data_IF_470540391978
#
_entry.id   IF_470540391978
#
_cell.length_a   1.000
_cell.length_b   1.000
_cell.length_c   1.000
_cell.angle_alpha   90.00
_cell.angle_beta   90.00
_cell.angle_gamma   90.00
#
_symmetry.space_group_name_H-M   'P 1'
#
loop_
_entity.id
_entity.type
_entity.pdbx_description
1 polymer ?
#
# COMPACT_ATOMS: atom_id res chain seq x y z
N UNK A 1 -28.42 25.18 2.28
CA UNK A 1 -27.48 25.38 3.15
C UNK A 1 -26.16 25.11 2.17
N UNK A 2 -25.58 25.74 1.95
CA UNK A 2 -23.85 25.73 0.96
C UNK A 2 -23.37 25.05 2.31
N UNK A 3 -23.14 23.45 1.63
CA UNK A 3 -21.60 23.06 2.56
C UNK A 3 -20.50 23.34 2.01
N UNK A 4 -19.85 23.88 3.15
CA UNK A 4 -18.15 24.18 2.63
C UNK A 4 -17.79 23.12 2.46
N UNK A 5 -16.89 22.82 1.31
CA UNK A 5 -16.09 21.98 1.01
C UNK A 5 -14.69 22.02 1.62
N UNK A 6 -13.97 21.41 3.04
CA UNK A 6 -12.27 21.39 3.33
C UNK A 6 -11.69 20.18 2.64
N UNK A 7 -11.45 20.24 1.48
CA UNK A 7 -10.83 19.13 1.54
C UNK A 7 -9.46 19.43 1.30
N UNK A 8 -8.73 18.79 2.06
CA UNK A 8 -7.14 18.98 2.07
C UNK A 8 -6.07 18.13 0.99
N UNK A 9 -5.91 19.13 0.38
CA UNK A 9 -5.05 18.84 -0.95
C UNK A 9 -3.70 18.64 -0.38
N UNK A 10 -2.86 17.57 -0.49
CA UNK A 10 -1.49 17.06 -0.12
C UNK A 10 -1.17 17.21 -1.63
N UNK A 11 -0.37 18.66 -2.16
CA UNK A 11 0.22 18.55 -3.12
C UNK A 11 1.48 18.19 -3.36
N UNK A 12 2.34 17.04 -3.79
CA UNK A 12 3.54 17.03 -3.89
C UNK A 12 3.88 17.72 -4.88
N UNK A 13 4.57 18.91 -5.01
CA UNK A 13 5.04 19.52 -5.93
C UNK A 13 6.89 19.76 -5.34
N UNK A 14 7.45 18.94 -6.19
CA UNK A 14 8.64 19.04 -6.10
C UNK A 14 9.08 20.20 -6.48
N UNK A 15 8.83 21.39 -5.74
CA UNK A 15 9.78 22.78 -6.09
C UNK A 15 11.15 23.21 -5.40
N UNK A 16 11.86 23.47 -6.33
CA UNK A 16 13.23 23.73 -6.06
C UNK A 16 12.86 25.26 -6.01
N UNK A 17 13.08 26.36 -5.02
CA UNK A 17 13.00 27.98 -4.62
C UNK A 17 14.00 28.49 -5.01
N UNK A 18 13.28 29.49 -6.10
CA UNK A 18 14.01 30.93 -6.02
C UNK A 18 13.10 31.77 -6.74
N UNK A 19 12.24 32.73 -5.93
CA UNK A 19 10.78 33.49 -5.93
C UNK A 19 10.72 34.20 -7.41
N UNK A 20 9.85 34.56 -7.46
CA UNK A 20 9.16 35.94 -8.60
C UNK A 20 7.77 35.36 -9.05
N UNK A 21 6.81 35.94 -8.93
CA UNK A 21 5.49 35.44 -9.11
C UNK A 21 5.70 35.65 -11.06
N UNK A 22 5.19 33.89 -11.44
CA UNK A 22 5.08 34.21 -13.01
C UNK A 22 3.97 33.11 -12.96
N UNK A 23 2.85 33.64 -13.49
CA UNK A 23 1.09 33.27 -13.74
C UNK A 23 2.06 32.99 -15.43
N UNK A 24 2.33 31.47 -15.86
CA UNK A 24 2.58 31.07 -16.95
C UNK A 24 1.28 30.26 -17.62
N UNK A 25 0.79 31.42 -18.19
CA UNK A 25 -0.45 30.80 -19.35
C UNK A 25 0.23 29.68 -20.27
N UNK A 26 0.74 28.52 -20.36
CA UNK A 26 1.33 27.72 -20.97
C UNK A 26 0.11 28.11 -22.74
N UNK A 27 0.77 28.82 -23.89
CA UNK A 27 -0.37 28.35 -25.16
C UNK A 27 1.22 27.22 -25.62
N UNK A 28 1.39 26.07 -25.23
CA UNK A 28 2.13 25.11 -25.81
C UNK A 28 1.74 25.25 -27.05
N UNK A 29 2.47 25.57 -28.12
CA UNK A 29 2.72 25.56 -29.25
C UNK A 29 3.95 23.56 -29.22
N UNK A 30 3.10 22.80 -29.78
CA UNK A 30 3.63 21.51 -29.66
C UNK A 30 4.78 21.33 -30.50
N UNK A 31 6.03 21.29 -29.74
CA UNK A 31 6.90 20.52 -30.43
C UNK A 31 6.26 19.01 -29.85
N UNK A 32 6.18 18.47 -30.94
CA UNK A 32 5.76 17.07 -30.53
C UNK A 32 7.56 16.38 -30.97
N UNK A 33 8.03 16.08 -29.71
CA UNK A 33 8.81 15.15 -29.25
C UNK A 33 8.08 13.97 -29.13
N UNK A 34 7.96 12.87 -30.48
CA UNK A 34 7.12 11.37 -29.94
C UNK A 34 8.42 11.01 -29.15
N UNK A 35 7.91 9.83 -28.54
CA UNK A 35 8.69 9.13 -27.42
C UNK A 35 8.65 9.82 -26.18
N UNK A 36 7.55 10.30 -25.09
CA UNK A 36 7.23 10.61 -23.76
C UNK A 36 5.81 9.41 -23.32
N UNK A 37 6.54 8.63 -22.40
CA UNK A 37 5.18 7.73 -21.32
C UNK A 37 4.52 8.72 -21.12
N UNK A 38 2.99 8.16 -20.91
CA UNK A 38 1.94 9.08 -20.10
C UNK A 38 2.31 9.39 -18.53
N UNK A 39 3.60 8.44 -17.81
CA UNK A 39 3.74 8.62 -16.45
C UNK A 39 4.95 9.73 -16.32
N UNK A 40 5.69 9.93 -17.62
CA UNK A 40 6.60 11.16 -17.89
C UNK A 40 6.40 12.08 -17.67
N UNK A 41 5.37 12.49 -17.78
CA UNK A 41 4.56 13.91 -18.07
C UNK A 41 3.15 14.29 -17.71
N UNK A 42 2.51 13.51 -16.96
CA UNK A 42 1.06 13.77 -16.73
C UNK A 42 1.75 14.15 -14.82
N UNK A 43 0.26 15.02 -14.81
CA UNK A 43 0.03 15.21 -13.60
C UNK A 43 -0.34 13.76 -12.60
N UNK A 44 0.00 13.29 -11.78
CA UNK A 44 -0.55 12.33 -10.48
C UNK A 44 -1.82 13.14 -9.72
N UNK A 45 -2.86 13.01 -9.77
CA UNK A 45 -3.80 13.10 -8.36
C UNK A 45 -3.81 12.32 -7.67
N UNK A 46 -3.85 12.71 -6.33
CA UNK A 46 -4.18 11.45 -5.53
C UNK A 46 -5.84 11.54 -5.15
N UNK A 47 -6.06 10.87 -4.90
CA UNK A 47 -7.96 10.91 -4.24
C UNK A 47 -7.42 9.85 -2.92
N UNK A 48 -8.13 9.89 -1.64
CA UNK A 48 -8.65 9.80 -1.06
C UNK A 48 -9.86 9.29 -0.85
N UNK A 49 -10.46 8.36 -1.06
CA UNK A 49 -11.44 7.86 -1.45
C UNK A 49 -12.87 8.32 -0.42
N UNK A 50 -12.81 8.10 0.74
CA UNK A 50 -13.17 8.28 1.97
C UNK A 50 -14.04 9.88 2.17
N UNK A 51 -13.23 10.79 1.79
CA UNK A 51 -13.15 12.50 1.72
C UNK A 51 -13.30 13.24 0.72
N UNK A 52 -13.88 12.22 -0.62
CA UNK A 52 -13.94 12.77 -1.94
C UNK A 52 -14.80 13.50 -2.22
N UNK A 53 -15.88 12.77 -2.30
CA UNK A 53 -17.01 12.76 -2.64
C UNK A 53 -18.42 11.94 -2.35
N UNK A 54 -18.83 11.79 -1.57
CA UNK A 54 -20.41 11.26 -1.08
C UNK A 54 -21.38 11.48 -2.05
N UNK A 55 -21.95 9.85 -2.39
CA UNK A 55 -23.05 10.13 -3.62
C UNK A 55 -24.40 9.58 -3.22
N UNK A 56 -24.53 9.18 -2.11
CA UNK A 56 -25.54 8.39 -1.47
C UNK A 56 -26.29 8.87 0.06
N UNK A 57 -25.66 9.94 1.01
CA UNK A 57 -26.01 10.88 1.72
C UNK A 57 -25.26 9.79 2.52
N UNK A 58 -24.38 8.80 2.87
CA UNK A 58 -24.39 8.23 4.30
C UNK A 58 -22.93 9.11 5.61
N UNK A 59 -22.16 9.98 4.75
CA UNK A 59 -21.50 10.50 5.02
C UNK A 59 -19.89 10.35 4.66
N UNK A 60 -19.77 9.51 4.01
CA UNK A 60 -18.42 8.78 3.34
C UNK A 60 -18.14 9.11 2.01
N UNK A 61 -17.21 9.05 1.67
CA UNK A 61 -17.13 9.26 -0.10
C UNK A 61 -16.89 7.93 -0.46
N UNK A 62 -17.45 7.73 -1.89
CA UNK A 62 -17.46 6.76 -2.54
C UNK A 62 -17.16 6.59 -3.91
N UNK A 63 -17.05 5.43 -4.60
CA UNK A 63 -16.28 5.30 -5.88
C UNK A 63 -17.37 6.06 -7.05
N UNK A 64 -18.76 6.10 -6.82
CA UNK A 64 -19.69 6.70 -7.62
C UNK A 64 -19.56 7.92 -7.73
N UNK A 65 -19.39 8.49 -6.35
CA UNK A 65 -19.04 10.03 -5.79
C UNK A 65 -18.10 10.41 -6.69
N UNK A 66 -16.69 9.43 -6.87
CA UNK A 66 -15.05 9.75 -7.66
C UNK A 66 -16.03 9.62 -9.37
N UNK A 67 -16.59 8.78 -9.75
CA UNK A 67 -17.03 8.39 -11.09
C UNK A 67 -17.98 9.77 -11.40
N UNK A 68 -18.55 10.47 -10.27
CA UNK A 68 -19.69 11.85 -11.20
C UNK A 68 -18.78 12.70 -11.02
N UNK A 69 -17.38 13.08 -10.88
CA UNK A 69 -16.52 14.07 -10.70
C UNK A 69 -15.56 13.55 -12.04
N UNK A 70 -15.33 12.75 -12.17
CA UNK A 70 -14.20 12.64 -13.54
C UNK A 70 -14.55 13.58 -14.53
N UNK A 71 -15.37 13.93 -14.81
CA UNK A 71 -15.37 15.54 -16.24
C UNK A 71 -14.66 16.96 -15.22
N UNK A 72 -14.70 16.77 -14.07
CA UNK A 72 -14.27 17.71 -13.08
C UNK A 72 -12.72 18.12 -13.17
N UNK A 73 -12.02 16.41 -13.13
CA UNK A 73 -10.83 15.99 -13.10
C UNK A 73 -10.45 16.57 -14.98
N UNK A 74 -10.61 16.41 -16.10
CA UNK A 74 -10.80 16.82 -17.09
C UNK A 74 -10.42 17.76 -17.41
N UNK A 75 -11.51 18.51 -16.47
CA UNK A 75 -11.34 20.84 -16.63
C UNK A 75 -10.47 21.19 -16.17
N UNK A 76 -9.91 20.33 -15.09
CA UNK A 76 -8.54 20.48 -14.45
C UNK A 76 -7.17 20.06 -14.93
N UNK A 77 -7.29 19.54 -16.18
CA UNK A 77 -6.39 19.03 -17.01
C UNK A 77 -5.29 17.72 -16.02
N UNK A 78 -6.33 17.36 -15.24
CA UNK A 78 -5.86 16.05 -14.59
C UNK A 78 -6.04 14.59 -15.76
N UNK A 79 -4.80 13.41 -15.63
CA UNK A 79 -5.00 12.67 -16.89
C UNK A 79 -4.72 11.76 -15.98
N UNK A 80 -4.28 11.31 -14.69
CA UNK A 80 -3.48 10.04 -13.84
C UNK A 80 -4.21 10.33 -12.46
N UNK A 81 -5.06 9.76 -11.51
CA UNK A 81 -5.25 9.50 -10.52
C UNK A 81 -4.64 8.30 -10.02
N UNK A 82 -3.95 8.42 -8.19
CA UNK A 82 -3.92 7.96 -7.69
C UNK A 82 -4.79 7.45 -6.81
N UNK A 83 -5.72 6.23 -6.62
CA UNK A 83 -6.51 5.87 -5.92
C UNK A 83 -5.98 5.26 -4.75
N UNK A 84 -6.21 6.19 -3.21
CA UNK A 84 -5.81 5.42 -1.70
C UNK A 84 -6.35 4.31 -2.04
N UNK A 85 -6.46 3.10 -0.79
CA UNK A 85 -6.60 1.54 -0.58
C UNK A 85 -8.77 2.07 -0.53
N UNK A 86 -9.10 1.26 -1.17
CA UNK A 86 -10.27 1.12 -1.43
C UNK A 86 -10.49 -0.70 -0.98
N UNK A 87 -9.86 -1.41 -1.08
CA UNK A 87 -10.18 -2.69 -0.83
C UNK A 87 -10.76 -2.70 0.50
N UNK A 88 -11.68 -4.16 0.92
CA UNK A 88 -12.14 -4.75 2.12
C UNK A 88 -11.14 -4.37 3.09
N UNK A 89 -11.35 -3.99 4.25
CA UNK A 89 -10.75 -3.17 5.36
C UNK A 89 -11.11 -3.50 6.09
N UNK A 90 -10.97 -3.87 7.84
CA UNK A 90 -11.64 -3.36 8.77
C UNK A 90 -11.32 -2.28 9.39
N UNK A 91 -10.67 -1.39 8.40
CA UNK A 91 -10.42 -0.44 8.76
C UNK A 91 -9.42 0.67 9.82
N UNK A 92 -8.44 -0.33 10.81
CA UNK A 92 -8.03 -0.25 11.45
C UNK A 92 -6.79 0.86 10.89
N UNK A 93 -6.38 0.88 9.70
CA UNK A 93 -5.59 1.78 9.20
C UNK A 93 -6.19 2.11 7.95
N UNK A 94 -7.39 2.39 8.44
CA UNK A 94 -8.18 3.18 6.67
C UNK A 94 -8.02 2.44 5.25
N UNK A 95 -8.32 1.53 5.43
CA UNK A 95 -7.79 0.64 4.26
C UNK A 95 -6.70 -0.04 3.88
N UNK A 96 -5.25 0.44 4.46
CA UNK A 96 -4.17 -0.27 4.72
C UNK A 96 -3.97 -1.37 5.22
N UNK A 97 -5.14 -1.39 6.41
CA UNK A 97 -5.12 -3.32 6.66
C UNK A 97 -6.11 -4.27 5.98
N UNK A 98 -5.50 -4.30 4.79
CA UNK A 98 -7.02 -5.39 3.86
C UNK A 98 -7.46 -6.76 3.97
N UNK A 99 -8.04 -7.30 4.43
CA UNK A 99 -8.57 -8.26 4.57
C UNK A 99 -9.52 -9.35 3.35
N UNK A 100 -9.54 -8.56 1.88
CA UNK A 100 -9.32 -8.96 0.84
C UNK A 100 -9.03 -8.32 -0.25
N UNK A 101 -7.71 -8.50 -0.96
CA UNK A 101 -7.17 -8.19 -2.11
C UNK A 101 -7.86 -7.50 -3.28
N UNK A 102 -8.88 -8.62 -3.27
CA UNK A 102 -9.48 -8.83 -4.70
C UNK A 102 -11.09 -8.07 -4.45
N UNK A 103 -11.44 -7.23 -3.76
CA UNK A 103 -12.27 -7.03 -3.42
C UNK A 103 -12.80 -5.73 -3.42
N UNK A 104 -14.00 -4.93 -3.09
CA UNK A 104 -13.80 -3.34 -3.17
C UNK A 104 -14.50 -3.39 -1.87
N UNK A 105 -14.16 -2.57 -0.63
CA UNK A 105 -14.99 -2.41 0.65
C UNK A 105 -16.23 -2.26 0.52
N UNK A 106 -17.49 -2.33 1.05
CA UNK A 106 -18.62 -2.52 0.93
C UNK A 106 -19.24 -0.57 1.75
N UNK A 107 -18.26 -0.18 1.89
CA UNK A 107 -18.32 1.37 2.22
C UNK A 107 -17.92 2.23 0.84
N UNK A 108 -17.26 1.78 0.26
CA UNK A 108 -17.16 2.54 -0.75
C UNK A 108 -17.66 2.16 -2.54
N UNK A 109 -18.42 0.98 -2.39
CA UNK A 109 -19.73 0.56 -3.11
C UNK A 109 -18.85 -1.09 -3.58
N UNK A 110 -19.12 -0.98 -4.82
CA UNK A 110 -19.09 -2.84 -4.95
C UNK A 110 -17.58 -3.14 -6.23
N UNK A 111 -17.40 -4.33 -6.62
CA UNK A 111 -16.70 -4.64 -7.92
C UNK A 111 -17.31 -3.91 -9.40
N UNK A 112 -18.40 -4.21 -9.31
CA UNK A 112 -18.65 -3.54 -10.66
C UNK A 112 -18.73 -1.81 -10.41
N UNK A 113 -19.16 -1.34 -9.64
CA UNK A 113 -18.48 0.42 -9.22
C UNK A 113 -17.63 0.44 -10.20
N UNK A 114 -16.45 -0.40 -8.81
CA UNK A 114 -15.20 0.04 -9.50
C UNK A 114 -14.81 -0.45 -11.08
N UNK A 115 -15.51 -1.61 -12.05
CA UNK A 115 -15.44 -1.53 -13.20
C UNK A 115 -16.09 -0.39 -13.97
N UNK A 116 -16.88 -0.02 -13.86
CA UNK A 116 -17.26 1.01 -14.12
C UNK A 116 -16.75 2.59 -14.12
N UNK A 117 -16.38 2.96 -12.89
CA UNK A 117 -15.33 3.77 -13.16
C UNK A 117 -14.26 3.32 -13.63
N UNK A 118 -14.03 2.62 -13.68
CA UNK A 118 -12.46 2.16 -14.65
C UNK A 118 -12.73 2.36 -15.83
N UNK A 119 -13.77 2.07 -16.67
CA UNK A 119 -14.17 2.12 -17.86
C UNK A 119 -14.61 4.03 -18.28
N UNK A 120 -15.33 4.11 -17.57
CA UNK A 120 -15.85 5.93 -17.59
C UNK A 120 -14.68 6.77 -17.50
N UNK A 121 -13.32 6.53 -16.68
CA UNK A 121 -11.78 7.08 -16.50
C UNK A 121 -11.35 6.43 -18.17
N UNK A 122 -11.53 5.44 -18.55
CA UNK A 122 -10.54 5.16 -19.89
C UNK A 122 -10.82 6.06 -21.01
N UNK A 123 -12.11 6.30 -20.97
CA UNK A 123 -13.15 6.80 -22.02
C UNK A 123 -12.91 8.65 -22.02
N UNK A 124 -12.69 8.75 -20.74
CA UNK A 124 -12.09 10.36 -20.55
C UNK A 124 -10.33 10.48 -20.56
N UNK A 125 -9.27 9.18 -20.75
CA UNK A 125 -7.86 9.16 -20.76
C UNK A 125 -7.77 9.59 -19.79
N UNK A 126 -8.22 8.94 -18.31
CA UNK A 126 -7.74 9.09 -17.12
C UNK A 126 -7.32 8.18 -16.96
N UNK A 127 -5.68 7.72 -16.54
CA UNK A 127 -5.35 6.51 -16.21
C UNK A 127 -5.26 6.10 -14.56
N UNK A 128 -5.60 5.11 -14.17
CA UNK A 128 -5.71 4.68 -13.15
C UNK A 128 -4.29 3.94 -12.20
N UNK A 129 -3.88 4.36 -10.96
CA UNK A 129 -2.74 4.12 -10.49
C UNK A 129 -3.66 3.82 -9.30
N UNK A 130 -3.54 1.85 -8.99
CA UNK A 130 -4.21 1.55 -7.36
C UNK A 130 -2.86 1.32 -6.34
N UNK A 131 -2.79 2.49 -5.13
CA UNK A 131 -2.72 2.24 -3.88
C UNK A 131 -2.90 0.41 -3.36
N UNK A 132 -0.97 -0.50 -3.20
CA UNK A 132 -1.64 -1.74 -2.86
C UNK A 132 -0.31 -1.87 -1.51
N UNK A 133 -0.70 -2.66 -0.72
CA UNK A 133 0.08 -2.82 0.68
C UNK A 133 0.81 -4.50 0.83
N UNK A 134 1.84 -4.73 -0.22
CA UNK A 134 1.76 -5.82 -0.28
C UNK A 134 2.75 -6.45 1.28
N UNK A 135 3.30 -5.66 1.89
CA UNK A 135 3.92 -5.50 3.68
C UNK A 135 3.41 -7.01 4.45
N UNK A 136 1.76 -6.76 4.52
CA UNK A 136 0.92 -7.19 5.35
C UNK A 136 -0.48 -7.51 4.51
N UNK A 137 -1.09 -8.18 5.44
CA UNK A 137 -2.92 -8.14 5.37
C UNK A 137 -3.44 -7.60 6.90
N UNK A 138 -4.72 -7.53 6.64
CA UNK A 138 -5.55 -7.73 7.97
C UNK A 138 -5.34 -9.07 8.64
N UNK A 139 -5.38 -9.18 9.89
CA UNK A 139 -5.26 -10.00 11.06
C UNK A 139 -6.90 -10.10 10.90
N UNK A 140 -7.89 -10.28 9.62
CA UNK A 140 -9.18 -10.75 9.28
C UNK A 140 -9.16 -11.64 8.08
N UNK A 141 -7.71 -11.55 7.63
CA UNK A 141 -7.88 -11.89 6.27
C UNK A 141 -8.06 -13.32 6.60
N UNK A 142 -8.33 -13.93 5.41
CA UNK A 142 -8.29 -15.56 5.06
C UNK A 142 -7.31 -16.04 5.13
N UNK A 143 -6.47 -15.93 4.99
CA UNK A 143 -5.12 -15.83 4.99
C UNK A 143 -3.93 -16.61 6.03
N UNK A 144 -4.43 -15.02 7.09
CA UNK A 144 -4.04 -15.28 8.22
C UNK A 144 -4.89 -16.02 8.99
N UNK A 145 -5.93 -16.23 9.30
CA UNK A 145 -6.75 -17.31 10.04
C UNK A 145 -6.71 -18.44 9.78
N UNK A 146 -6.23 -18.88 8.45
CA UNK A 146 -6.23 -20.34 8.26
C UNK A 146 -4.46 -20.44 8.24
N UNK A 147 -3.34 -19.43 8.38
CA UNK A 147 -2.21 -19.69 8.71
C UNK A 147 -2.45 -19.82 10.59
N UNK A 148 -3.09 -19.10 11.17
CA UNK A 148 -3.45 -19.09 12.36
C UNK A 148 -3.56 -20.67 12.95
N UNK A 149 -4.56 -21.22 12.40
CA UNK A 149 -5.07 -22.73 12.51
C UNK A 149 -3.80 -23.53 11.96
N UNK A 150 -2.75 -23.46 11.08
CA UNK A 150 -1.64 -23.95 10.60
C UNK A 150 -1.86 -24.85 9.69
N UNK A 151 -2.97 -24.40 8.87
CA UNK A 151 -3.74 -24.91 7.54
C UNK A 151 -2.68 -24.75 6.23
N UNK A 152 -2.02 -26.21 5.81
CA UNK A 152 -1.26 -25.71 4.50
C UNK A 152 -2.11 -25.44 2.92
N UNK A 153 -1.40 -24.47 2.55
CA UNK A 153 -0.23 -24.25 2.38
C UNK A 153 -0.10 -22.58 2.92
N UNK A 154 -1.13 -22.12 3.61
CA UNK A 154 -1.13 -20.78 4.25
C UNK A 154 -0.11 -20.85 5.59
N UNK A 155 0.07 -22.05 6.36
CA UNK A 155 0.58 -22.42 7.61
C UNK A 155 2.23 -21.11 7.75
N UNK A 156 2.87 -21.21 6.81
CA UNK A 156 3.94 -20.31 6.26
C UNK A 156 3.72 -19.00 5.44
N UNK A 157 2.15 -18.53 5.64
CA UNK A 157 2.32 -16.71 4.98
C UNK A 157 2.48 -15.77 5.69
N UNK A 158 2.69 -15.97 6.80
CA UNK A 158 2.84 -15.08 7.73
C UNK A 158 4.32 -15.31 8.60
N UNK A 159 5.17 -14.50 9.18
CA UNK A 159 5.96 -14.58 10.09
C UNK A 159 5.46 -15.26 11.46
N UNK A 160 5.88 -16.45 11.66
CA UNK A 160 5.82 -17.08 13.10
C UNK A 160 6.72 -17.38 14.14
N UNK A 161 7.11 -17.56 14.93
CA UNK A 161 8.44 -17.99 15.91
C UNK A 161 8.13 -18.17 17.15
N UNK A 162 8.62 -18.74 17.57
CA UNK A 162 8.49 -19.55 19.28
C UNK A 162 9.03 -18.40 20.00
N UNK A 163 8.53 -18.31 21.30
CA UNK A 163 9.23 -17.86 22.37
C UNK A 163 10.25 -17.89 22.87
N UNK A 164 10.62 -17.24 23.49
CA UNK A 164 12.10 -16.71 24.28
C UNK A 164 11.36 -17.18 25.70
N UNK A 165 12.39 -17.42 26.69
CA UNK A 165 12.12 -17.43 27.83
C UNK A 165 13.50 -17.31 28.85
N UNK A 166 12.92 -16.12 29.54
CA UNK A 166 14.29 -15.59 30.56
C UNK A 166 14.67 -16.41 31.76
N UNK A 167 15.37 -16.51 32.53
CA UNK A 167 15.62 -17.20 33.28
C UNK A 167 14.84 -17.81 34.67
N UNK A 168 13.76 -16.55 34.65
CA UNK A 168 12.38 -16.99 35.24
C UNK A 168 11.69 -17.47 35.06
N UNK A 169 11.75 -18.11 33.62
CA UNK A 169 11.19 -18.76 33.01
C UNK A 169 9.17 -18.52 32.56
N UNK A 170 9.26 -16.78 32.36
CA UNK A 170 8.54 -15.99 31.68
C UNK A 170 8.72 -15.72 30.28
N UNK A 171 7.14 -15.61 30.05
CA UNK A 171 7.75 -15.52 28.32
C UNK A 171 8.26 -14.18 27.63
N UNK A 172 9.05 -14.44 26.36
CA UNK A 172 9.58 -13.48 25.83
C UNK A 172 9.46 -12.91 24.36
N UNK A 173 9.29 -12.05 23.68
CA UNK A 173 9.60 -11.87 22.53
C UNK A 173 10.20 -12.30 22.09
N UNK A 174 10.57 -13.09 20.16
CA UNK A 174 11.98 -13.23 19.88
C UNK A 174 12.78 -12.43 19.61
N UNK A 175 12.55 -11.03 19.68
CA UNK A 175 13.85 -10.20 19.22
C UNK A 175 12.90 -8.79 20.25
N UNK A 176 14.09 -7.81 20.24
CA UNK A 176 13.45 -6.19 20.46
C UNK A 176 13.14 -5.63 19.66
N UNK A 177 12.62 -6.06 18.42
CA UNK A 177 12.04 -5.54 16.97
C UNK A 177 10.94 -4.56 17.47
N UNK A 178 10.76 -3.10 16.98
CA UNK A 178 9.56 -2.37 17.30
C UNK A 178 8.88 -2.34 16.26
N UNK A 179 7.67 -1.91 16.51
CA UNK A 179 6.72 -1.44 15.53
C UNK A 179 7.13 -0.34 14.98
N UNK A 180 6.56 -0.02 13.82
CA UNK A 180 6.80 1.91 13.07
C UNK A 180 5.36 2.53 14.33
N UNK A 181 4.68 2.17 14.57
CA UNK A 181 3.45 2.85 15.74
C UNK A 181 4.01 2.48 17.15
N UNK A 182 5.05 2.15 17.30
CA UNK A 182 5.65 1.87 18.67
C UNK A 182 5.45 0.85 19.97
N UNK A 183 6.02 0.10 20.77
CA UNK A 183 5.85 -0.75 21.14
C UNK A 183 6.69 -2.19 20.31
N UNK A 184 6.25 -3.51 20.67
CA UNK A 184 6.86 -4.40 20.04
C UNK A 184 6.67 -5.05 18.73
N UNK A 185 7.34 -5.36 18.38
CA UNK A 185 6.64 -5.54 16.41
C UNK A 185 6.08 -7.15 16.87
N UNK A 186 6.46 -7.53 18.14
CA UNK A 186 5.70 -8.90 18.12
C UNK A 186 4.44 -9.00 18.94
N UNK A 187 3.23 -9.95 18.53
CA UNK A 187 2.41 -10.13 18.90
C UNK A 187 2.12 -11.78 19.66
N UNK A 188 1.88 -12.08 20.93
CA UNK A 188 1.80 -13.88 21.14
C UNK A 188 0.66 -14.39 20.55
N UNK A 189 0.23 -15.46 20.09
CA UNK A 189 -1.60 -15.81 20.09
C UNK A 189 -0.99 -17.24 20.55
N UNK A 190 -2.07 -17.20 21.20
CA UNK A 190 -2.54 -18.37 22.39
C UNK A 190 -2.39 -20.24 21.40
N UNK A 191 -3.18 -19.68 20.77
CA UNK A 191 -3.89 -20.94 19.74
C UNK A 191 -2.98 -21.36 19.11
N UNK A 192 -1.89 -20.61 18.85
CA UNK A 192 -0.41 -21.15 18.10
C UNK A 192 1.12 -21.39 19.13
N UNK A 193 0.56 -21.03 20.17
CA UNK A 193 1.48 -20.86 20.97
C UNK A 193 2.61 -20.27 20.64
N UNK A 194 2.89 -19.15 19.18
CA UNK A 194 3.76 -18.33 18.63
C UNK A 194 3.41 -16.99 18.95
N UNK A 195 4.31 -15.77 18.39
CA UNK A 195 4.65 -14.65 18.52
C UNK A 195 4.37 -14.57 16.43
N UNK A 196 3.52 -13.61 15.92
CA UNK A 196 3.62 -13.29 15.02
C UNK A 196 4.45 -11.66 14.48
N UNK A 197 4.76 -11.92 13.43
CA UNK A 197 5.63 -10.65 13.55
C UNK A 197 4.40 -9.32 12.78
N UNK A 198 4.71 -8.09 13.27
CA UNK A 198 4.04 -6.77 12.76
C UNK A 198 4.38 -5.58 12.62
N UNK A 199 5.29 -4.99 11.49
CA UNK A 199 5.50 -4.15 11.37
C UNK A 199 4.75 -2.49 11.80
N UNK A 200 4.08 -3.14 11.59
CA UNK A 200 2.64 -1.81 11.84
C UNK A 200 1.89 -2.21 13.42
N UNK A 201 0.46 -1.68 13.00
CA UNK A 201 -0.36 -2.64 14.00
C UNK A 201 -0.23 -3.72 14.23
N UNK A 202 -0.94 -4.33 15.55
CA UNK A 202 -1.20 -5.95 15.76
C UNK A 202 -2.22 -6.18 15.01
N UNK A 203 -3.02 -5.50 14.43
CA UNK A 203 -4.34 -6.29 13.11
C UNK A 203 -3.54 -6.37 11.60
N UNK A 204 -2.11 -5.94 11.45
CA UNK A 204 -1.57 -5.34 10.27
C UNK A 204 -0.50 -6.98 10.34
N UNK A 205 -1.16 -8.23 10.47
CA UNK A 205 0.17 -9.06 11.00
C UNK A 205 1.61 -9.06 8.58
N UNK A 206 2.41 -9.21 9.88
CA UNK A 206 3.58 -8.78 8.61
C UNK A 206 3.49 -10.26 7.66
N UNK A 207 3.56 -10.37 6.21
CA UNK A 207 3.64 -11.79 5.40
C UNK A 207 4.71 -12.12 5.52
N UNK A 208 4.78 -13.13 5.25
CA UNK A 208 6.30 -13.93 5.05
C UNK A 208 6.92 -13.96 3.79
N UNK A 209 7.74 -12.94 3.62
CA UNK A 209 8.31 -12.19 2.25
C UNK A 209 9.23 -13.16 1.59
N UNK A 210 9.65 -14.25 2.26
CA UNK A 210 10.34 -15.42 1.61
C UNK A 210 9.58 -16.58 1.09
N UNK A 211 8.11 -16.79 1.34
CA UNK A 211 7.64 -17.87 0.98
C UNK A 211 6.66 -17.62 -0.46
N UNK A 212 7.02 -18.54 -1.35
CA UNK A 212 7.20 -18.10 -3.13
C UNK A 212 5.33 -18.50 -2.86
N UNK A 213 4.69 -19.59 -2.32
CA UNK A 213 3.50 -19.65 -2.72
C UNK A 213 2.71 -17.94 -2.24
N UNK A 214 2.79 -17.65 -1.20
CA UNK A 214 2.49 -16.24 -0.95
C UNK A 214 2.95 -15.24 -2.13
N UNK A 215 4.35 -14.93 -2.30
CA UNK A 215 4.78 -14.38 -3.34
C UNK A 215 3.55 -14.42 -4.46
N UNK A 216 3.29 -15.68 -5.21
CA UNK A 216 2.81 -15.76 -6.30
C UNK A 216 1.28 -15.46 -6.38
N UNK A 217 0.50 -15.42 -4.81
CA UNK A 217 -0.69 -15.31 -4.30
C UNK A 217 -0.86 -13.97 -4.70
N UNK A 218 0.65 -12.67 -3.85
CA UNK A 218 0.08 -11.22 -4.28
C UNK A 218 0.49 -11.02 -5.88
N UNK A 219 1.45 -11.94 -6.80
CA UNK A 219 1.22 -11.29 -7.60
C UNK A 219 -0.06 -11.94 -8.74
N UNK A 220 -0.54 -12.53 -7.81
CA UNK A 220 -2.10 -12.65 -8.56
C UNK A 220 -2.70 -11.45 -8.52
N UNK A 221 -2.41 -10.94 -7.47
CA UNK A 221 -3.43 -9.57 -6.92
C UNK A 221 -3.20 -8.58 -7.53
N UNK A 222 -1.97 -8.02 -8.06
CA UNK A 222 -1.02 -7.12 -9.19
C UNK A 222 -2.31 -7.90 -10.76
N UNK A 223 -1.96 -9.19 -10.94
CA UNK A 223 -2.75 -9.78 -12.07
C UNK A 223 -4.22 -9.17 -12.54
N UNK A 224 -5.00 -9.57 -10.94
CA UNK A 224 -5.85 -9.12 -11.22
C UNK A 224 -6.76 -7.92 -11.89
N UNK A 225 -6.37 -6.84 -10.39
CA UNK A 225 -6.28 -5.51 -11.15
C UNK A 225 -5.46 -5.09 -12.60
N UNK A 226 -4.91 -5.68 -12.69
CA UNK A 226 -4.36 -4.80 -13.91
C UNK A 226 -5.45 -5.83 -15.12
N UNK A 227 -6.04 -7.08 -14.80
CA UNK A 227 -7.21 -7.53 -16.02
C UNK A 227 -8.45 -6.69 -15.94
N UNK A 228 -8.40 -5.76 -14.75
CA UNK A 228 -9.78 -5.03 -14.39
C UNK A 228 -9.64 -4.13 -15.10
N UNK A 229 -8.06 -3.78 -15.91
CA UNK A 229 -7.27 -2.43 -16.67
C UNK A 229 -6.83 -1.42 -16.14
N UNK A 230 -6.25 -1.61 -15.04
CA UNK A 230 -5.70 -0.49 -14.25
C UNK A 230 -4.00 -0.23 -14.47
N UNK A 231 -3.76 0.84 -14.73
CA UNK A 231 -2.78 1.57 -15.37
C UNK A 231 -1.19 1.18 -14.64
N UNK A 232 -1.35 1.16 -13.41
CA UNK A 232 -0.48 1.06 -12.56
C UNK A 232 -0.77 0.70 -11.04
N UNK A 233 0.08 0.81 -10.09
CA UNK A 233 0.08 0.75 -8.65
C UNK A 233 1.39 1.24 -8.01
N UNK A 234 1.18 2.10 -7.04
CA UNK A 234 1.68 2.54 -5.69
C UNK A 234 1.95 1.49 -4.76
N UNK A 235 3.03 1.19 -4.52
CA UNK A 235 3.37 -0.11 -3.88
C UNK A 235 3.89 0.64 -2.83
N UNK A 236 3.18 0.35 -1.23
CA UNK A 236 3.60 0.92 -0.32
C UNK A 236 4.14 0.14 0.82
N UNK A 237 4.90 0.42 1.80
CA UNK A 237 5.68 -0.35 3.18
C UNK A 237 6.52 -1.04 2.39
N UNK A 238 7.11 -1.10 1.16
CA UNK A 238 7.87 -1.97 0.31
C UNK A 238 9.56 -2.33 1.11
N UNK A 239 9.64 -1.59 1.23
CA UNK A 239 11.19 -1.65 2.62
C UNK A 239 11.00 -2.35 3.73
N UNK A 240 9.95 -2.41 4.53
CA UNK A 240 9.67 -3.47 5.11
C UNK A 240 9.06 -5.08 4.56
N UNK A 241 9.01 -5.60 3.58
CA UNK A 241 8.82 -6.45 3.10
C UNK A 241 9.49 -7.80 3.38
N UNK A 242 10.52 -7.36 3.67
CA UNK A 242 11.21 -9.13 4.01
C UNK A 242 12.30 -8.31 5.19
N UNK A 243 12.37 -9.17 5.97
CA UNK A 243 13.21 -8.93 7.25
C UNK A 243 14.65 -10.04 7.25
N UNK A 244 15.49 -10.05 7.93
CA UNK A 244 16.12 -11.20 8.29
C UNK A 244 15.71 -12.64 8.66
N UNK A 245 16.61 -14.00 8.56
CA UNK A 245 15.84 -14.79 8.39
C UNK A 245 16.26 -15.51 9.84
N UNK A 246 17.13 -14.89 10.75
CA UNK A 246 17.36 -15.10 12.30
C UNK A 246 16.23 -13.91 12.87
N UNK A 247 15.50 -14.33 13.20
CA UNK A 247 14.24 -13.66 13.56
C UNK A 247 14.79 -13.66 15.23
N UNK A 248 15.73 -14.16 16.21
CA UNK A 248 16.24 -13.88 17.33
C UNK A 248 17.35 -12.89 17.70
N UNK A 249 18.06 -12.46 16.50
CA UNK A 249 18.62 -11.59 16.41
C UNK A 249 18.29 -10.04 16.97
N UNK A 250 18.62 -9.43 17.88
CA UNK A 250 18.31 -8.15 18.01
C UNK A 250 18.64 -7.35 17.70
N UNK A 251 18.29 -6.15 17.02
CA UNK A 251 18.66 -4.48 16.76
C UNK A 251 19.36 -3.70 17.87
N UNK A 252 20.70 -3.17 17.16
CA UNK A 252 21.55 -2.40 17.82
C UNK A 252 20.79 -1.53 18.11
N UNK A 253 20.97 -0.53 19.45
CA UNK A 253 20.03 1.02 20.11
C UNK A 253 21.04 1.96 18.97
N UNK A 254 20.37 2.73 18.27
CA UNK A 254 20.30 4.09 17.68
C UNK A 254 21.29 4.86 18.22
N UNK A 255 21.57 5.17 19.47
CA UNK A 255 22.18 5.82 20.40
C UNK A 255 21.60 7.37 20.39
N UNK A 256 19.69 7.53 19.87
CA UNK A 256 19.57 8.55 20.15
C UNK A 256 18.53 9.16 21.37
N UNK A 257 19.06 10.15 22.24
CA UNK A 257 19.23 10.78 23.48
C UNK A 257 17.59 10.63 23.52
N UNK A 258 16.72 10.80 24.56
CA UNK A 258 15.83 11.43 25.42
C UNK A 258 14.32 10.94 24.60
N UNK A 259 14.08 9.37 23.99
CA UNK A 259 13.39 8.99 23.22
C UNK A 259 12.58 8.27 24.46
N UNK A 260 10.99 7.65 24.46
CA UNK A 260 10.33 7.64 25.18
C UNK A 260 10.69 5.68 24.96
N UNK A 261 10.28 4.80 25.64
CA UNK A 261 10.70 3.37 25.20
C UNK A 261 9.55 2.92 24.19
N UNK A 262 10.21 2.19 23.75
CA UNK A 262 9.46 1.08 22.47
C UNK A 262 9.15 2.42 21.57
N UNK A 263 9.67 3.59 21.58
CA UNK A 263 9.55 4.54 20.11
C UNK A 263 10.58 3.55 19.47
N UNK A 264 10.28 3.61 18.02
CA UNK A 264 10.59 2.85 16.77
C UNK A 264 12.32 3.12 16.65
N UNK A 265 12.47 5.11 16.77
CA UNK A 265 13.53 5.48 16.28
C UNK A 265 14.76 5.20 17.51
N UNK A 266 14.82 4.25 18.32
CA UNK A 266 15.50 3.70 19.61
C UNK A 266 16.59 2.82 19.26
N UNK A 267 16.04 2.60 17.70
CA UNK A 267 16.64 0.90 17.00
C UNK A 267 17.25 1.61 15.67
N UNK A 268 18.25 0.75 15.23
CA UNK A 268 18.93 1.09 14.04
C UNK A 268 18.49 -0.40 13.19
N UNK A 269 17.39 -0.12 12.74
CA UNK A 269 16.69 -0.84 11.63
C UNK A 269 17.30 -1.66 10.22
N UNK A 270 18.59 -2.41 10.47
CA UNK A 270 18.94 -2.92 9.51
C UNK A 270 18.88 -4.75 9.54
N UNK A 271 17.86 -5.23 10.27
CA UNK A 271 17.86 -6.72 10.23
C UNK A 271 15.88 -6.78 9.86
N UNK A 272 15.43 -5.15 9.96
CA UNK A 272 13.75 -5.57 9.93
C UNK A 272 13.80 -4.68 8.57
N UNK A 273 14.13 -3.90 7.89
CA UNK A 273 14.68 -3.03 6.73
C UNK A 273 15.43 -3.56 5.44
N UNK A 274 15.35 -2.99 4.43
CA UNK A 274 15.84 -3.54 3.02
C UNK A 274 16.68 -4.23 2.52
N UNK A 275 15.72 -5.33 3.19
CA UNK A 275 16.68 -6.85 2.88
C UNK A 275 16.65 -7.19 1.15
N UNK A 276 17.55 -7.88 0.58
CA UNK A 276 17.92 -8.23 -0.67
C UNK A 276 16.43 -8.84 -1.10
N UNK A 277 15.97 -9.52 -0.58
CA UNK A 277 14.70 -10.61 -1.02
C UNK A 277 13.64 -9.34 -1.25
N UNK A 278 13.79 -8.16 -0.46
CA UNK A 278 12.73 -7.04 -0.84
C UNK A 278 12.69 -6.52 -2.37
N UNK A 279 13.93 -5.95 -2.64
CA UNK A 279 14.32 -5.90 -3.99
C UNK A 279 14.22 -7.34 -5.20
N UNK A 280 13.97 -8.37 -4.97
CA UNK A 280 14.45 -9.64 -5.81
C UNK A 280 12.88 -9.01 -5.89
N UNK A 281 11.79 -9.38 -5.22
CA UNK A 281 10.11 -9.46 -5.52
C UNK A 281 9.77 -8.08 -6.36
N UNK A 282 10.75 -6.82 -6.00
CA UNK A 282 10.44 -5.91 -6.68
C UNK A 282 10.52 -5.93 -8.23
N UNK A 283 11.70 -6.79 -8.28
CA UNK A 283 12.00 -7.34 -10.08
C UNK A 283 11.38 -7.71 -10.62
N UNK A 284 10.58 -9.25 -9.69
CA UNK A 284 9.55 -10.13 -10.23
C UNK A 284 8.15 -9.21 -10.97
N UNK A 285 7.68 -8.04 -9.69
CA UNK A 285 6.75 -7.55 -9.76
C UNK A 285 6.76 -6.68 -11.17
N UNK A 286 7.60 -5.82 -10.86
CA UNK A 286 7.97 -5.09 -12.83
C UNK A 286 7.93 -5.95 -14.03
N UNK A 287 8.41 -6.98 -13.69
CA UNK A 287 8.47 -7.38 -14.95
C UNK A 287 6.95 -8.53 -15.40
N UNK A 288 6.31 -8.60 -14.08
CA UNK A 288 4.87 -8.82 -14.76
C UNK A 288 3.78 -7.62 -15.02
N UNK A 289 4.26 -6.44 -14.85
CA UNK A 289 3.75 -5.14 -15.12
C UNK A 289 4.33 -5.40 -16.60
N UNK A 290 5.57 -5.42 -16.78
CA UNK A 290 6.09 -5.42 -18.44
C UNK A 290 5.50 -6.12 -19.44
N UNK A 291 5.34 -7.90 -19.20
CA UNK A 291 4.36 -8.40 -19.37
C UNK A 291 2.64 -7.98 -19.77
N UNK A 292 2.33 -6.53 -19.14
CA UNK A 292 1.41 -6.61 -18.95
C UNK A 292 1.34 -5.32 -19.86
N UNK A 293 2.48 -4.32 -20.19
CA UNK A 293 2.30 -3.50 -20.58
C UNK A 293 2.57 -3.83 -22.21
N UNK A 294 3.32 -5.36 -22.62
CA UNK A 294 3.06 -5.31 -23.46
C UNK A 294 1.97 -6.45 -24.58
N UNK A 295 1.07 -6.96 -23.31
CA UNK A 295 -0.15 -7.58 -24.00
C UNK A 295 -1.29 -6.34 -24.18
N UNK A 296 -1.01 -5.38 -23.66
CA UNK A 296 -2.16 -4.17 -23.54
C UNK A 296 -1.94 -3.04 -24.52
N UNK A 297 -0.21 -3.25 -24.77
CA UNK A 297 0.20 -1.74 -25.53
C UNK A 297 0.25 -0.84 -25.42
N UNK A 298 -0.26 -0.77 -23.29
CA UNK A 298 -0.36 0.26 -22.76
C UNK A 298 0.91 0.41 -21.63
N UNK A 299 1.84 1.30 -21.46
CA UNK A 299 2.79 1.34 -20.54
C UNK A 299 1.86 1.10 -18.88
N UNK A 300 2.71 -0.16 -18.68
CA UNK A 300 2.07 0.27 -16.85
C UNK A 300 3.04 0.71 -15.81
N UNK A 301 2.52 1.16 -15.06
CA UNK A 301 3.08 2.67 -13.89
C UNK A 301 3.66 1.90 -12.69
N UNK A 302 4.26 1.99 -12.16
CA UNK A 302 5.02 1.67 -10.88
C UNK A 302 5.92 2.45 -9.93
N UNK A 303 4.99 2.99 -8.79
CA UNK A 303 5.70 3.60 -7.90
C UNK A 303 6.25 3.13 -6.41
N UNK A 304 7.15 3.26 -6.03
CA UNK A 304 7.52 2.76 -4.59
C UNK A 304 7.83 3.82 -3.51
N UNK A 305 6.82 3.70 -2.47
CA UNK A 305 6.91 4.33 -1.18
C UNK A 305 8.01 3.76 -0.40
N UNK A 306 9.45 4.36 -0.07
CA UNK A 306 10.38 4.08 0.88
C UNK A 306 10.25 4.46 1.90
N UNK A 307 9.57 5.67 1.86
CA UNK A 307 9.49 6.34 3.16
C UNK A 307 8.57 6.86 4.46
N UNK A 308 7.55 5.28 4.40
CA UNK A 308 7.36 4.69 5.87
C UNK A 308 7.81 4.17 6.75
#
# INVERSE_FOLDING_TARGET
MRGIFVGFVVLVALVGVRGGNLVLKGKGKDKQGEDQEWWQSSVLYQIYPRSFMDSDGDGVGDIKGITSKLDYLVELGIRSVWLSPVYESPMKDFGYDISNFTNIDPIFGTLEDFFEMQEAMKDRGIKLVMDLVPNHSSDQHEWFNRSLAGEAPYDDYYVWVDPKFDDEGERQPPSNWLSVFGGSAWTYREEREQYFLHQFLPEQPDVNGYNENLIQALSDVFQFWLDMGVDGFRVDAIKHFAEIEDYYQDEAESGIPDLPEGNYENLYHNLTTNQQQTFDVLRRWRLLLDAATEASGSPKYVEINYFK
#
